data_IF_900427654308
#
_entry.id   IF_900427654308
#
_cell.length_a   1.000
_cell.length_b   1.000
_cell.length_c   1.000
_cell.angle_alpha   90.00
_cell.angle_beta   90.00
_cell.angle_gamma   90.00
#
_symmetry.space_group_name_H-M   'P 1'
#
loop_
_entity.id
_entity.type
_entity.pdbx_description
1 polymer ?
#
# COMPACT_ATOMS: atom_id res chain seq x y z
N UNK A 1 13.29 -53.26 24.72
CA UNK A 1 12.18 -52.56 25.78
C UNK A 1 12.74 -51.17 25.63
N UNK A 2 11.75 -50.01 25.11
CA UNK A 2 11.76 -49.09 25.60
C UNK A 2 10.82 -48.21 24.51
N UNK A 3 9.61 -48.53 25.09
CA UNK A 3 8.41 -47.58 24.25
C UNK A 3 7.97 -46.69 25.09
N UNK A 4 8.76 -45.21 25.43
CA UNK A 4 7.95 -44.56 26.17
C UNK A 4 7.90 -42.55 25.93
N UNK A 5 6.65 -42.64 25.18
CA UNK A 5 6.31 -40.92 25.56
C UNK A 5 6.72 -39.76 24.34
N UNK A 6 6.03 -39.40 23.76
CA UNK A 6 6.05 -38.57 23.16
C UNK A 6 4.50 -37.97 22.62
N UNK A 7 3.24 -37.93 23.31
CA UNK A 7 1.84 -37.62 22.96
C UNK A 7 1.67 -36.30 23.32
N UNK A 8 2.84 -35.31 23.89
CA UNK A 8 2.80 -33.75 24.20
C UNK A 8 3.01 -32.76 23.44
N UNK A 9 3.93 -33.11 22.26
CA UNK A 9 4.69 -32.10 21.79
C UNK A 9 3.25 -31.64 20.58
N UNK A 10 2.59 -32.63 20.15
CA UNK A 10 1.12 -32.30 18.81
C UNK A 10 0.10 -31.58 19.78
N UNK A 11 0.32 -31.86 20.76
CA UNK A 11 -1.09 -31.21 21.72
C UNK A 11 -0.87 -29.65 21.69
N UNK A 12 0.62 -29.01 21.97
CA UNK A 12 1.26 -27.63 21.84
C UNK A 12 1.41 -27.13 20.34
N UNK A 13 1.31 -28.34 19.05
CA UNK A 13 0.94 -27.82 18.16
C UNK A 13 -0.39 -27.05 17.85
N UNK A 14 -0.89 -28.03 18.25
CA UNK A 14 -2.43 -27.89 17.53
C UNK A 14 -3.28 -26.81 18.88
N UNK A 15 -2.25 -25.91 19.84
CA UNK A 15 -2.95 -24.99 20.05
C UNK A 15 -2.14 -23.54 19.31
N UNK A 16 -1.13 -23.62 18.98
CA UNK A 16 -0.64 -23.05 17.95
C UNK A 16 -1.40 -22.75 16.48
N UNK A 17 -1.74 -23.86 16.08
CA UNK A 17 -3.25 -23.89 14.98
C UNK A 17 -4.27 -23.48 14.99
N UNK A 18 -4.91 -23.12 16.91
CA UNK A 18 -6.29 -22.16 16.82
C UNK A 18 -5.84 -20.74 16.68
N UNK A 19 -6.07 -20.46 15.62
CA UNK A 19 -5.87 -18.99 15.06
C UNK A 19 -7.02 -17.93 16.09
N UNK A 20 -6.66 -17.15 16.72
CA UNK A 20 -7.52 -16.43 17.37
C UNK A 20 -8.75 -16.22 16.89
N UNK A 21 -10.23 -15.89 17.50
CA UNK A 21 -10.83 -15.59 16.58
C UNK A 21 -10.88 -13.80 16.19
N UNK A 22 -10.73 -14.25 14.81
CA UNK A 22 -11.07 -12.91 14.51
C UNK A 22 -12.01 -12.20 14.42
N UNK A 23 -11.58 -11.24 16.13
CA UNK A 23 -12.71 -10.30 16.23
C UNK A 23 -13.18 -9.07 15.28
N UNK A 24 -13.99 -9.73 15.03
CA UNK A 24 -14.54 -8.72 13.18
C UNK A 24 -14.54 -7.89 13.39
N UNK A 25 -13.64 -6.53 13.27
CA UNK A 25 -13.42 -5.15 13.52
C UNK A 25 -14.49 -4.89 12.74
N UNK A 26 -15.49 -3.69 13.19
CA UNK A 26 -16.07 -3.25 12.30
C UNK A 26 -15.74 -2.42 11.26
N UNK A 27 -15.78 -2.89 10.07
CA UNK A 27 -15.57 -2.30 9.11
C UNK A 27 -15.34 -0.57 9.07
N UNK A 28 -14.37 0.32 9.16
CA UNK A 28 -14.53 1.76 9.17
C UNK A 28 -15.19 2.38 8.38
N UNK A 29 -15.86 2.00 7.32
CA UNK A 29 -17.25 2.09 6.85
C UNK A 29 -18.63 2.01 7.09
N UNK A 30 -18.82 1.30 7.81
CA UNK A 30 -19.91 0.38 8.60
C UNK A 30 -20.34 1.97 9.92
N UNK A 31 -18.81 2.26 10.78
CA UNK A 31 -18.26 3.31 11.81
C UNK A 31 -18.75 4.58 11.26
N UNK A 32 -18.44 4.95 10.16
CA UNK A 32 -18.54 5.73 9.46
C UNK A 32 -19.66 6.61 9.00
N UNK A 33 -20.71 5.35 8.25
CA UNK A 33 -21.69 5.51 8.12
C UNK A 33 -22.77 5.72 8.98
N UNK A 34 -22.56 5.44 10.37
CA UNK A 34 -23.62 5.16 11.26
C UNK A 34 -23.67 6.51 11.83
N UNK A 35 -22.30 7.05 11.44
CA UNK A 35 -22.19 8.41 12.45
C UNK A 35 -22.59 9.42 11.68
N UNK A 36 -22.50 9.81 10.49
CA UNK A 36 -22.93 10.37 9.55
C UNK A 36 -24.37 10.73 9.66
N UNK A 37 -25.28 9.35 9.32
CA UNK A 37 -26.80 9.09 9.12
C UNK A 37 -27.21 9.59 10.72
N UNK A 38 -26.29 9.27 12.43
CA UNK A 38 -26.93 9.93 13.87
C UNK A 38 -26.76 11.09 13.46
N UNK A 39 -25.33 11.95 13.28
CA UNK A 39 -25.60 13.95 12.93
C UNK A 39 -26.33 13.90 12.44
N UNK A 40 -26.94 13.71 10.66
CA UNK A 40 -27.79 14.48 9.89
C UNK A 40 -29.07 14.25 10.67
N UNK A 41 -29.81 12.97 11.06
CA UNK A 41 -31.28 12.84 12.00
C UNK A 41 -31.00 14.08 13.59
N UNK A 42 -30.06 14.08 14.11
CA UNK A 42 -30.34 15.30 15.46
C UNK A 42 -29.98 16.52 14.67
N UNK A 43 -29.62 16.70 13.63
CA UNK A 43 -29.44 18.37 13.55
C UNK A 43 -30.83 18.81 12.47
N UNK A 44 -31.32 18.08 11.85
CA UNK A 44 -32.79 18.47 10.64
C UNK A 44 -33.70 18.09 11.69
N UNK A 45 -34.03 18.39 12.78
CA UNK A 45 -35.80 18.60 13.29
C UNK A 45 -36.86 18.44 12.13
N UNK A 46 -37.68 17.10 11.94
CA UNK A 46 -38.82 17.00 10.80
C UNK A 46 -38.47 15.83 9.85
N UNK A 47 -39.20 15.47 9.04
CA UNK A 47 -39.32 14.66 7.89
C UNK A 47 -38.24 14.59 6.54
N UNK A 48 -37.80 16.07 6.50
CA UNK A 48 -36.87 16.43 5.84
C UNK A 48 -35.47 15.69 6.41
N UNK A 49 -34.92 15.25 7.61
CA UNK A 49 -33.36 14.90 8.67
C UNK A 49 -33.82 13.51 7.85
N UNK A 50 -34.75 12.76 7.89
CA UNK A 50 -34.82 11.28 7.36
C UNK A 50 -34.21 11.02 5.89
N UNK A 51 -34.93 12.08 4.99
CA UNK A 51 -35.12 11.91 3.56
C UNK A 51 -33.38 12.60 3.03
N UNK A 52 -33.08 12.96 3.97
CA UNK A 52 -31.32 13.26 3.41
C UNK A 52 -30.52 12.00 4.45
N UNK A 53 -30.80 11.82 5.27
CA UNK A 53 -29.86 11.18 6.02
C UNK A 53 -29.65 9.22 5.24
N UNK A 54 -30.35 9.61 4.64
CA UNK A 54 -30.38 7.84 3.81
C UNK A 54 -29.50 7.68 2.47
N UNK A 55 -29.24 9.23 1.48
CA UNK A 55 -28.77 9.10 0.80
C UNK A 55 -27.23 9.79 0.92
N UNK A 56 -27.03 10.29 2.10
CA UNK A 56 -25.69 10.98 3.23
C UNK A 56 -25.19 9.64 3.59
N UNK A 57 -26.00 8.43 4.08
CA UNK A 57 -25.78 7.68 4.68
C UNK A 57 -25.07 6.28 3.45
N UNK A 58 -25.43 6.52 2.60
CA UNK A 58 -25.73 5.34 1.41
C UNK A 58 -24.59 6.01 0.23
N UNK A 59 -24.19 7.33 0.28
CA UNK A 59 -23.00 7.90 -0.52
C UNK A 59 -21.38 7.53 0.09
N UNK A 60 -22.44 8.07 1.96
CA UNK A 60 -20.47 7.59 2.74
C UNK A 60 -20.46 6.22 2.69
N UNK A 61 -21.68 5.42 3.00
CA UNK A 61 -20.77 3.32 2.72
C UNK A 61 -20.36 3.61 0.98
N UNK A 62 -20.91 3.83 -0.01
CA UNK A 62 -20.24 3.51 -1.06
C UNK A 62 -18.91 4.30 -1.44
N UNK A 63 -18.73 5.21 -0.67
CA UNK A 63 -16.90 6.49 -0.77
C UNK A 63 -16.40 5.44 -0.06
N UNK A 64 -16.76 4.63 1.07
CA UNK A 64 -15.66 3.93 2.09
C UNK A 64 -15.48 2.58 1.96
N UNK A 65 -16.56 2.06 0.96
CA UNK A 65 -16.78 0.98 0.59
C UNK A 65 -15.53 0.81 -0.87
N UNK A 66 -15.87 2.02 -1.50
CA UNK A 66 -14.35 2.15 -2.59
C UNK A 66 -13.02 2.13 -1.90
N UNK A 67 -12.48 2.28 -1.01
CA UNK A 67 -11.25 2.25 -0.28
C UNK A 67 -10.59 0.77 -0.38
N UNK A 68 -9.85 0.47 -1.10
CA UNK A 68 -9.09 -0.47 -1.13
C UNK A 68 -8.72 -1.17 0.26
N UNK A 69 -9.10 -2.39 0.89
CA UNK A 69 -8.42 -3.25 1.95
C UNK A 69 -7.53 -2.33 2.18
N UNK A 70 -7.36 -1.54 3.47
CA UNK A 70 -6.25 -1.19 3.98
C UNK A 70 -5.01 -2.27 3.90
N UNK A 71 -5.56 -3.47 4.50
CA UNK A 71 -4.27 -4.67 4.59
C UNK A 71 -3.64 -4.64 3.41
N UNK A 72 -4.79 -5.00 2.25
CA UNK A 72 -3.74 -5.33 0.60
C UNK A 72 -3.01 -3.95 0.12
N UNK A 73 -3.15 -2.91 0.70
CA UNK A 73 -2.68 -2.18 0.01
C UNK A 73 -1.17 -2.00 0.68
N UNK A 74 -1.40 -1.97 2.20
CA UNK A 74 -0.21 -2.44 3.36
C UNK A 74 0.91 -3.58 2.87
N UNK A 75 0.14 -4.44 2.11
CA UNK A 75 1.01 -5.84 1.54
C UNK A 75 1.91 -5.12 0.63
N UNK A 76 0.84 -4.48 -0.46
CA UNK A 76 1.92 -4.15 -1.86
C UNK A 76 2.37 -3.55 -1.63
N UNK A 77 2.66 -1.93 -0.12
CA UNK A 77 3.53 -1.27 -0.02
C UNK A 77 4.57 -1.81 0.45
N UNK A 78 4.78 -2.53 0.91
CA UNK A 78 5.95 -3.43 1.98
C UNK A 78 6.56 -3.99 0.58
N UNK A 79 6.12 -4.77 -0.42
CA UNK A 79 6.63 -5.21 -1.55
C UNK A 79 7.39 -4.02 -2.56
N UNK A 80 6.28 -3.05 -2.83
CA UNK A 80 6.80 -1.88 -4.03
C UNK A 80 8.41 -1.86 -2.52
N UNK A 81 8.05 -1.49 -1.38
CA UNK A 81 8.82 -0.94 -0.32
C UNK A 81 10.57 -1.73 -0.59
N UNK A 82 10.62 -3.21 -0.72
CA UNK A 82 11.82 -4.11 -0.95
C UNK A 82 12.69 -3.67 -2.24
N UNK A 83 12.30 -3.25 -3.32
CA UNK A 83 12.81 -3.37 -4.55
C UNK A 83 14.28 -2.45 -4.44
N UNK A 84 14.61 -1.04 -4.05
CA UNK A 84 15.22 0.02 -4.11
C UNK A 84 16.23 -0.83 -2.67
N UNK A 85 15.71 -1.12 -1.97
CA UNK A 85 16.97 -1.99 -0.99
C UNK A 85 17.05 -2.97 -1.52
N UNK A 86 16.52 -4.13 -2.22
CA UNK A 86 17.05 -4.88 -2.88
C UNK A 86 18.27 -4.47 -4.09
N UNK A 87 18.29 -3.81 -4.84
CA UNK A 87 19.27 -3.12 -5.84
C UNK A 87 20.33 -2.22 -5.16
N UNK A 88 20.22 -1.71 -3.52
CA UNK A 88 20.91 -1.28 -2.63
C UNK A 88 22.02 -2.28 -2.30
N UNK A 89 21.27 -3.49 -2.09
CA UNK A 89 22.55 -4.28 -0.99
C UNK A 89 23.11 -4.79 -2.13
N UNK A 90 22.57 -5.48 -3.55
CA UNK A 90 23.49 -6.15 -4.53
C UNK A 90 24.02 -4.90 -5.23
N UNK A 91 24.17 -3.47 -5.87
CA UNK A 91 25.30 -2.80 -6.30
C UNK A 91 26.54 -2.47 -4.92
N UNK A 92 26.08 -2.57 -3.02
CA UNK A 92 26.63 -2.46 -1.99
C UNK A 92 27.91 -4.40 -2.60
N UNK A 93 27.10 -4.99 -2.49
CA UNK A 93 27.94 -6.46 -2.49
C UNK A 93 28.73 -6.87 -3.82
N UNK A 94 28.52 -6.16 -5.07
CA UNK A 94 28.89 -5.58 -6.23
C UNK A 94 30.11 -4.85 -6.45
N UNK A 95 30.11 -4.14 -5.58
CA UNK A 95 30.92 -2.75 -5.39
C UNK A 95 32.28 -3.41 -4.33
N UNK A 96 31.60 -4.15 -3.84
CA UNK A 96 32.41 -4.82 -2.62
C UNK A 96 33.76 -6.31 -3.59
N UNK A 97 32.99 -6.42 -4.71
CA UNK A 97 33.92 -7.08 -5.55
C UNK A 97 33.06 -8.55 -5.50
N UNK A 98 32.13 -8.80 -4.85
CA UNK A 98 31.59 -10.34 -4.97
C UNK A 98 31.22 -10.29 -6.07
N UNK A 99 31.23 -11.68 -6.51
CA UNK A 99 30.34 -12.35 -7.82
C UNK A 99 29.31 -12.05 -8.26
N UNK A 100 28.16 -11.78 -9.19
CA UNK A 100 26.48 -11.77 -9.17
C UNK A 100 25.85 -12.51 -8.74
N UNK A 101 26.29 -14.15 -8.89
CA UNK A 101 25.73 -15.25 -8.10
C UNK A 101 25.80 -15.05 -6.79
N UNK A 102 27.53 -15.18 -6.23
CA UNK A 102 27.45 -14.79 -4.58
C UNK A 102 26.49 -13.63 -4.31
N UNK A 103 26.61 -12.13 -4.99
CA UNK A 103 25.64 -11.32 -4.05
C UNK A 103 24.44 -11.51 -4.12
N UNK A 104 23.66 -12.19 -5.40
CA UNK A 104 22.31 -12.28 -5.46
C UNK A 104 21.61 -13.15 -4.14
N UNK A 105 22.56 -14.26 -4.21
CA UNK A 105 22.38 -15.28 -2.61
C UNK A 105 22.43 -14.54 -1.66
N UNK A 106 23.86 -13.87 -1.34
CA UNK A 106 24.07 -13.02 0.04
C UNK A 106 22.70 -11.81 0.08
N UNK A 107 21.82 -11.24 -0.46
CA UNK A 107 21.24 -10.91 -0.80
C UNK A 107 19.41 -11.58 -0.61
N UNK A 108 19.30 -12.07 -1.10
CA UNK A 108 18.46 -13.40 -1.00
C UNK A 108 18.36 -13.77 0.52
N UNK A 109 19.38 -14.00 1.34
CA UNK A 109 19.44 -14.37 2.35
C UNK A 109 19.34 -12.86 3.73
N UNK A 110 19.77 -12.07 3.27
CA UNK A 110 19.44 -10.85 4.05
C UNK A 110 17.82 -9.85 3.77
N UNK A 111 17.51 -10.52 2.50
CA UNK A 111 16.11 -9.60 2.28
C UNK A 111 15.07 -11.52 2.47
N UNK A 112 13.99 -11.38 3.55
CA UNK A 112 13.09 -12.29 3.60
C UNK A 112 11.84 -11.93 2.92
N UNK A 113 11.03 -12.93 2.88
CA UNK A 113 9.14 -12.64 2.23
C UNK A 113 9.87 -13.55 0.96
N UNK A 114 8.85 -12.82 0.15
CA UNK A 114 8.72 -13.53 -1.20
C UNK A 114 9.89 -13.34 -2.91
N UNK A 115 10.49 -12.26 -2.20
CA UNK A 115 12.11 -12.14 -2.56
C UNK A 115 13.04 -12.53 -2.41
N UNK A 116 12.91 -13.21 -1.68
CA UNK A 116 14.35 -14.61 -1.28
C UNK A 116 14.28 -15.32 -2.11
N UNK A 117 12.77 -15.95 -2.47
CA UNK A 117 12.61 -17.56 -3.38
C UNK A 117 13.40 -16.91 -4.46
N UNK A 118 12.28 -16.10 -5.37
CA UNK A 118 12.83 -15.45 -6.44
C UNK A 118 14.30 -14.92 -6.56
N UNK A 119 15.15 -14.29 -5.70
CA UNK A 119 16.41 -14.35 -5.81
C UNK A 119 17.15 -15.20 -5.46
N UNK A 120 17.02 -16.32 -4.54
CA UNK A 120 17.75 -17.43 -4.92
C UNK A 120 17.61 -18.58 -6.18
N UNK A 121 16.40 -18.16 -6.60
CA UNK A 121 16.14 -18.96 -8.37
C UNK A 121 17.32 -18.24 -8.91
N UNK A 122 17.28 -16.95 -9.42
CA UNK A 122 18.12 -16.10 -10.17
C UNK A 122 19.71 -16.54 -10.02
N UNK A 123 19.63 -16.78 -8.38
CA UNK A 123 20.97 -16.79 -7.97
C UNK A 123 21.73 -18.28 -8.50
N UNK A 124 20.83 -19.04 -8.58
CA UNK A 124 20.97 -20.80 -8.70
C UNK A 124 20.99 -20.83 -10.41
N UNK A 125 20.13 -19.87 -10.86
CA UNK A 125 20.62 -20.01 -12.38
C UNK A 125 21.15 -19.48 -13.02
N UNK A 126 22.51 -18.33 -12.60
CA UNK A 126 23.35 -17.63 -12.94
C UNK A 126 24.54 -18.82 -12.65
N UNK A 127 24.08 -19.22 -11.67
CA UNK A 127 25.41 -20.22 -11.10
C UNK A 127 25.50 -21.91 -12.11
N UNK A 128 24.25 -21.74 -12.88
CA UNK A 128 24.58 -23.21 -13.44
C UNK A 128 24.75 -22.53 -15.04
N UNK A 129 24.75 -21.42 -15.32
CA UNK A 129 25.31 -20.52 -17.07
C UNK A 129 24.34 -20.35 -17.47
N UNK A 130 22.84 -20.24 -16.48
CA UNK A 130 22.14 -19.86 -17.08
C UNK A 130 21.83 -18.20 -17.90
N UNK A 131 21.11 -18.02 -19.44
CA UNK A 131 21.19 -16.93 -19.32
C UNK A 131 21.03 -15.86 -18.66
N UNK A 132 21.55 -14.25 -18.65
CA UNK A 132 20.88 -13.62 -18.20
C UNK A 132 19.45 -12.95 -18.20
N UNK A 133 18.78 -12.70 -19.18
CA UNK A 133 17.58 -12.87 -19.57
C UNK A 133 16.61 -13.82 -19.08
N UNK A 134 17.52 -15.14 -18.82
CA UNK A 134 16.79 -16.37 -18.80
C UNK A 134 16.36 -16.23 -16.89
N UNK A 135 17.50 -15.94 -16.58
CA UNK A 135 17.92 -16.00 -15.30
C UNK A 135 17.24 -14.73 -14.04
N UNK A 136 17.12 -13.48 -14.77
CA UNK A 136 16.45 -12.56 -14.23
C UNK A 136 14.90 -12.17 -14.54
N UNK A 137 14.27 -13.25 -15.58
CA UNK A 137 12.90 -12.86 -15.49
C UNK A 137 12.27 -14.07 -14.50
N UNK A 138 13.34 -14.66 -13.66
CA UNK A 138 12.26 -15.06 -12.17
C UNK A 138 12.00 -14.22 -11.11
N UNK A 139 12.54 -12.43 -11.35
CA UNK A 139 11.83 -11.17 -11.06
C UNK A 139 10.94 -10.98 -11.37
N UNK A 140 10.18 -10.85 -12.97
CA UNK A 140 8.82 -10.73 -13.59
C UNK A 140 7.47 -10.75 -13.03
N UNK A 141 7.26 -9.68 -13.09
CA UNK A 141 5.95 -9.58 -12.05
C UNK A 141 5.89 -8.78 -10.75
N UNK A 142 7.00 -9.03 -10.38
CA UNK A 142 7.16 -8.10 -8.74
C UNK A 142 7.65 -7.03 -8.94
N UNK A 143 6.47 -5.70 -8.36
CA UNK A 143 6.78 -4.66 -8.06
C UNK A 143 8.18 -3.77 -7.87
N UNK A 144 8.64 -3.81 -9.21
CA UNK A 144 10.36 -3.10 -9.25
C UNK A 144 10.92 -4.14 -9.59
N UNK A 145 11.07 -5.31 -9.70
CA UNK A 145 11.46 -6.31 -10.12
C UNK A 145 11.60 -6.46 -11.57
N UNK A 146 11.20 -5.87 -12.33
CA UNK A 146 11.38 -6.10 -13.71
C UNK A 146 12.32 -4.67 -13.96
N UNK A 147 12.20 -3.76 -13.46
CA UNK A 147 13.35 -2.78 -13.50
C UNK A 147 14.90 -3.04 -13.14
N UNK A 148 14.65 -4.21 -12.16
CA UNK A 148 16.23 -4.74 -11.94
C UNK A 148 17.00 -5.89 -12.70
N UNK A 149 15.47 -6.73 -13.35
CA UNK A 149 16.11 -7.65 -14.35
C UNK A 149 16.20 -6.78 -14.79
N UNK A 150 15.68 -5.68 -15.85
CA UNK A 150 16.49 -4.87 -17.12
C UNK A 150 17.33 -4.24 -16.77
N UNK A 151 17.63 -3.80 -15.62
CA UNK A 151 18.93 -3.32 -15.51
C UNK A 151 20.11 -4.39 -15.53
N UNK A 152 19.88 -5.30 -15.14
CA UNK A 152 20.77 -6.34 -14.76
C UNK A 152 21.04 -6.99 -16.22
N UNK A 153 20.45 -7.41 -17.26
CA UNK A 153 20.64 -8.06 -18.50
C UNK A 153 20.61 -6.90 -19.31
N UNK A 154 20.82 -5.16 -19.28
CA UNK A 154 21.64 -4.39 -20.07
C UNK A 154 23.09 -4.44 -19.36
N UNK A 155 23.50 -4.55 -18.39
CA UNK A 155 24.75 -4.67 -17.70
C UNK A 155 25.13 -6.45 -17.25
N UNK A 156 24.76 -7.14 -17.93
CA UNK A 156 25.14 -8.35 -18.00
C UNK A 156 26.81 -8.69 -18.63
N UNK A 157 27.42 -7.82 -18.99
CA UNK A 157 28.74 -7.96 -19.47
C UNK A 157 29.69 -7.77 -18.27
N UNK A 158 29.23 -6.53 -17.22
CA UNK A 158 30.68 -6.83 -16.10
C UNK A 158 29.59 -6.29 -15.04
N UNK A 159 30.33 -7.12 -13.76
CA UNK A 159 29.58 -6.88 -12.34
C UNK A 159 29.87 -5.29 -11.66
N UNK A 160 30.94 -4.80 -12.15
CA UNK A 160 30.51 -3.29 -12.39
C UNK A 160 29.59 -2.32 -12.85
N UNK A 161 29.52 -2.65 -14.11
CA UNK A 161 28.62 -1.55 -14.78
C UNK A 161 27.13 -2.53 -14.62
N UNK A 162 26.55 -3.45 -13.48
CA UNK A 162 25.58 -3.52 -13.22
C UNK A 162 25.53 -3.08 -11.64
N UNK A 163 26.89 -3.04 -10.91
CA UNK A 163 27.03 -1.87 -9.67
C UNK A 163 25.99 -0.98 -10.28
N UNK A 164 26.91 -0.11 -10.72
CA UNK A 164 26.43 1.48 -11.26
C UNK A 164 24.81 1.56 -11.61
N UNK A 165 24.35 0.89 -12.36
CA UNK A 165 23.73 0.67 -12.70
C UNK A 165 22.40 0.47 -11.81
N UNK A 166 22.42 -0.54 -10.82
CA UNK A 166 21.45 -0.51 -9.85
C UNK A 166 21.92 0.34 -8.37
N UNK A 167 22.63 0.85 -8.14
CA UNK A 167 22.90 2.16 -7.64
C UNK A 167 21.90 3.34 -8.20
N UNK A 168 22.36 3.65 -9.59
CA UNK A 168 21.09 4.42 -10.29
C UNK A 168 19.52 3.49 -9.94
N UNK A 169 19.55 2.98 -10.17
CA UNK A 169 18.07 1.99 -9.85
C UNK A 169 17.75 2.65 -8.41
N UNK A 170 18.13 1.86 -7.44
CA UNK A 170 17.82 2.59 -6.28
C UNK A 170 17.67 3.84 -6.26
N UNK A 171 18.35 5.20 -6.46
CA UNK A 171 18.09 6.51 -6.54
C UNK A 171 16.75 6.82 -7.03
N UNK A 172 16.48 6.06 -8.52
CA UNK A 172 15.17 6.27 -9.20
C UNK A 172 14.31 5.83 -8.44
N UNK A 173 14.32 4.63 -7.96
CA UNK A 173 12.93 4.31 -7.08
C UNK A 173 12.89 4.89 -5.96
N UNK A 174 13.52 5.56 -5.55
CA UNK A 174 13.45 6.31 -3.95
C UNK A 174 13.04 7.58 -4.48
N UNK A 175 13.50 8.08 -5.71
CA UNK A 175 13.21 9.49 -5.79
C UNK A 175 11.30 8.99 -6.64
N UNK A 176 10.99 8.23 -7.49
CA UNK A 176 9.66 8.18 -7.56
C UNK A 176 8.71 7.82 -6.47
N UNK A 177 9.70 6.96 -5.43
CA UNK A 177 8.75 7.22 -3.80
C UNK A 177 8.20 8.62 -3.46
N UNK A 178 9.27 9.42 -3.61
CA UNK A 178 9.65 10.58 -2.66
C UNK A 178 8.06 11.20 -3.77
N UNK A 179 7.98 11.66 -5.08
CA UNK A 179 6.85 11.59 -5.61
C UNK A 179 5.87 11.19 -5.71
N UNK A 180 5.56 9.83 -5.33
CA UNK A 180 4.21 9.33 -4.97
C UNK A 180 4.14 9.72 -3.54
N UNK A 181 4.60 10.07 -2.38
CA UNK A 181 4.19 10.57 -1.21
C UNK A 181 3.82 12.04 -1.33
N UNK A 182 4.21 12.97 -2.33
CA UNK A 182 4.27 14.07 -2.08
C UNK A 182 2.82 14.42 -2.78
N UNK A 183 2.52 13.51 -3.98
CA UNK A 183 1.45 13.33 -4.98
C UNK A 183 0.26 13.08 -3.76
N UNK A 184 0.40 12.34 -2.79
CA UNK A 184 -0.40 11.76 -1.85
C UNK A 184 -0.73 12.69 -1.15
N UNK A 185 0.71 13.62 -0.59
CA UNK A 185 0.04 14.84 0.54
C UNK A 185 -0.65 15.47 0.20
N UNK A 186 -0.63 15.73 -1.46
CA UNK A 186 -1.26 17.01 -2.12
C UNK A 186 -2.92 16.69 -2.09
N UNK A 187 -3.13 15.51 -2.51
CA UNK A 187 -4.10 15.07 -2.40
C UNK A 187 -5.14 14.83 -1.33
N UNK A 188 -4.16 14.40 -0.45
CA UNK A 188 -4.88 14.54 0.96
C UNK A 188 -5.55 15.84 1.39
N UNK A 189 -4.44 17.07 1.33
CA UNK A 189 -5.13 18.26 1.23
C UNK A 189 -6.38 18.17 1.05
N UNK A 190 -6.38 18.08 -0.61
CA UNK A 190 -7.98 18.73 -1.29
C UNK A 190 -9.14 17.86 -0.82
N UNK A 191 -8.95 16.29 0.06
CA UNK A 191 -10.05 15.61 0.24
C UNK A 191 -10.26 16.06 1.83
N UNK A 192 -9.31 16.79 2.39
CA UNK A 192 -10.00 17.37 3.75
C UNK A 192 -10.57 18.70 3.51
N UNK A 193 -10.22 19.56 2.99
CA UNK A 193 -10.94 20.16 2.32
C UNK A 193 -12.47 20.30 2.03
N UNK A 194 -12.24 19.60 0.82
CA UNK A 194 -13.68 19.49 0.62
C UNK A 194 -14.94 19.39 1.08
N UNK A 195 -14.73 17.91 1.89
CA UNK A 195 -16.07 18.20 3.13
C UNK A 195 -15.76 19.39 3.90
N UNK A 196 -15.08 19.98 4.38
CA UNK A 196 -15.21 21.70 5.09
C UNK A 196 -16.17 22.59 4.45
N UNK A 197 -15.66 22.34 2.42
CA UNK A 197 -16.54 23.28 2.06
C UNK A 197 -17.84 23.09 1.26
N UNK A 198 -18.17 21.56 1.77
CA UNK A 198 -19.47 21.08 1.45
C UNK A 198 -20.55 21.23 2.19
N UNK A 199 -19.62 21.16 3.71
CA UNK A 199 -21.03 21.60 5.33
C UNK A 199 -20.98 23.31 5.40
N UNK A 200 -19.82 23.83 4.88
CA UNK A 200 -19.69 25.69 4.93
C UNK A 200 -20.80 25.67 4.11
N UNK A 201 -20.65 25.37 2.85
CA UNK A 201 -21.43 26.15 1.46
C UNK A 201 -23.24 26.16 2.34
N UNK A 202 -23.87 25.32 2.79
CA UNK A 202 -25.31 25.23 3.09
C UNK A 202 -25.59 26.36 4.47
N UNK A 203 -24.63 26.77 5.14
CA UNK A 203 -24.69 27.23 6.35
C UNK A 203 -24.23 28.72 5.97
N UNK A 204 -23.39 28.84 5.24
CA UNK A 204 -23.08 30.54 4.74
C UNK A 204 -24.82 30.69 3.58
N UNK A 205 -25.39 29.94 2.75
CA UNK A 205 -26.35 30.45 1.94
C UNK A 205 -28.03 30.51 2.92
N UNK A 206 -27.79 29.82 4.23
CA UNK A 206 -28.79 29.78 5.46
C UNK A 206 -28.60 31.61 6.04
N UNK A 207 -27.28 31.74 6.34
CA UNK A 207 -27.06 32.72 7.77
C UNK A 207 -26.53 33.70 6.74
N UNK A 208 -26.41 33.86 5.53
CA UNK A 208 -25.44 34.90 4.48
C UNK A 208 -26.45 35.44 3.80
N UNK A 209 -26.54 34.77 2.46
CA UNK A 209 -27.10 34.61 1.38
C UNK A 209 -28.80 35.07 1.99
N UNK A 210 -29.29 34.12 1.77
CA UNK A 210 -30.93 33.81 1.80
C UNK A 210 -31.46 35.24 2.80
N UNK A 211 -30.64 35.77 3.96
CA UNK A 211 -31.52 37.27 4.50
C UNK A 211 -31.21 38.51 3.74
N UNK A 212 -30.37 38.23 2.83
CA UNK A 212 -29.62 39.67 2.22
C UNK A 212 -30.70 39.17 0.63
N UNK A 213 -31.23 38.56 0.34
CA UNK A 213 -32.07 38.09 -0.95
C UNK A 213 -33.30 38.60 -0.30
N UNK A 214 -34.00 38.36 0.85
CA UNK A 214 -35.16 38.83 1.05
C UNK A 214 -35.54 39.94 1.56
N UNK A 215 -34.21 40.53 1.88
CA UNK A 215 -34.32 42.51 2.26
C UNK A 215 -34.35 42.98 1.07
N UNK A 216 -33.56 42.67 -0.05
CA UNK A 216 -33.72 43.40 -1.07
C UNK A 216 -35.08 43.00 -2.00
N UNK A 217 -36.12 41.94 -1.82
CA UNK A 217 -37.00 41.74 -2.39
C UNK A 217 -38.16 42.38 -1.60
N UNK A 218 -38.07 42.36 -0.48
CA UNK A 218 -38.98 43.27 0.29
C UNK A 218 -38.76 44.41 0.42
N UNK A 219 -37.48 45.44 -0.40
CA UNK A 219 -37.70 46.38 -0.79
C UNK A 219 -38.00 47.40 -2.17
N UNK A 220 -38.44 45.91 -2.81
CA UNK A 220 -38.67 46.51 -4.06
C UNK A 220 -40.13 46.10 -5.09
N UNK A 221 -40.49 45.38 -3.83
CA UNK A 221 -41.95 44.93 -4.09
C UNK A 221 -43.32 45.69 -3.08
#
# INVERSE_FOLDING_TARGET
>A
MNRLRRPTARRRLARLASAPPTRRRPSPAKVGAVATAAATAVIVDGWWGVALAVPAAAVAYRVIGRLEPAEVKRMRLREESEAPICADLLAAALLAGAPVDVAVHGVAEALGGPLRERLTTVGRSLRLGAEPVEAWNHLAGMPGGDRIAAAAVRSSASGAALAGALTRLADDLRADRAVALEAAARRAGVLIVLPLGLCFLPAFILAGLVPVIVAILGDVL
#
